data_IF_013138889622
#
_entry.id   IF_013138889622
#
_cell.length_a   1.000
_cell.length_b   1.000
_cell.length_c   1.000
_cell.angle_alpha   90.00
_cell.angle_beta   90.00
_cell.angle_gamma   90.00
#
_symmetry.space_group_name_H-M   'P 1'
#
loop_
_entity.id
_entity.type
_entity.pdbx_description
1 polymer ?
#
# COMPACT_ATOMS: atom_id res chain seq x y z
N UNK A 1 -3.16 -1.38 29.34
CA UNK A 1 -2.59 -2.16 27.98
C UNK A 1 -1.91 -1.52 26.89
N UNK A 2 -2.24 -0.64 26.83
CA UNK A 2 -1.48 0.09 25.26
C UNK A 2 -0.32 0.52 25.62
N UNK A 3 0.22 0.93 27.17
CA UNK A 3 1.26 1.35 27.57
C UNK A 3 2.51 0.89 27.34
N UNK A 4 2.30 -0.62 27.86
CA UNK A 4 2.96 -1.24 27.88
C UNK A 4 3.80 -1.62 26.47
N UNK A 5 2.63 -1.85 25.50
CA UNK A 5 3.19 -2.51 24.17
C UNK A 5 3.80 -1.51 24.00
N UNK A 6 3.73 0.01 23.70
CA UNK A 6 3.96 0.92 23.09
C UNK A 6 5.91 0.92 23.47
N UNK A 7 5.67 0.99 25.21
CA UNK A 7 7.16 1.25 25.40
C UNK A 7 7.53 -0.40 24.85
N UNK A 8 7.51 -1.17 24.66
CA UNK A 8 8.17 -2.23 23.89
C UNK A 8 8.60 -1.84 22.16
N UNK A 9 7.73 -1.33 22.06
CA UNK A 9 8.08 -0.67 20.31
C UNK A 9 9.10 0.20 20.43
N UNK A 10 9.12 1.27 21.59
CA UNK A 10 9.84 2.31 21.66
C UNK A 10 11.37 1.70 22.01
N UNK A 11 11.17 0.85 22.74
CA UNK A 11 12.79 -0.02 23.57
C UNK A 11 12.89 -0.88 21.87
N UNK A 12 12.75 -1.30 21.51
CA UNK A 12 12.86 -2.15 20.08
C UNK A 12 13.18 -1.26 19.14
N UNK A 13 13.05 -0.02 19.09
CA UNK A 13 12.89 1.36 18.12
C UNK A 13 14.66 1.55 18.20
N UNK A 14 14.67 1.90 19.33
CA UNK A 14 15.71 2.39 20.05
C UNK A 14 17.10 1.82 19.77
N UNK A 15 16.37 0.84 19.84
CA UNK A 15 17.82 -0.94 19.62
C UNK A 15 17.65 -1.44 18.06
N UNK A 16 17.24 -0.78 17.09
CA UNK A 16 17.30 -1.53 15.80
C UNK A 16 18.21 -1.82 15.47
N UNK A 17 19.39 -0.67 16.04
CA UNK A 17 20.78 -0.68 15.42
C UNK A 17 21.23 -1.69 15.81
N UNK A 18 21.60 -1.79 17.14
CA UNK A 18 22.13 -2.48 18.12
C UNK A 18 22.02 -4.01 18.29
N UNK A 19 22.87 -4.31 18.82
CA UNK A 19 23.04 -6.15 19.21
C UNK A 19 21.39 -6.10 19.89
N UNK A 20 20.73 -6.49 19.62
CA UNK A 20 18.97 -6.79 20.31
C UNK A 20 19.10 -7.95 20.70
N UNK A 21 18.72 -8.14 21.74
CA UNK A 21 18.71 -9.60 23.06
C UNK A 21 17.07 -9.09 23.48
N UNK A 22 16.75 -10.30 23.10
CA UNK A 22 15.47 -10.67 23.91
C UNK A 22 15.21 -10.89 25.57
N UNK A 23 16.57 -10.96 25.96
CA UNK A 23 16.98 -11.41 27.25
C UNK A 23 16.78 -9.83 28.22
N UNK A 24 17.58 -8.89 27.10
CA UNK A 24 17.52 -7.20 27.91
C UNK A 24 16.41 -6.71 27.77
N UNK A 25 15.34 -6.47 26.85
CA UNK A 25 14.24 -6.66 26.81
C UNK A 25 13.24 -7.06 27.55
N UNK A 26 13.63 -8.29 27.93
CA UNK A 26 12.51 -8.80 28.68
C UNK A 26 12.81 -8.17 30.34
N UNK A 27 14.41 -7.96 30.64
CA UNK A 27 15.10 -6.88 32.17
C UNK A 27 14.30 -5.80 32.13
N UNK A 28 14.35 -5.18 30.66
CA UNK A 28 14.20 -3.79 30.77
C UNK A 28 12.49 -3.71 31.01
N UNK A 29 11.67 -4.57 30.27
CA UNK A 29 10.04 -5.04 30.18
C UNK A 29 10.00 -5.24 31.46
N UNK A 30 10.60 -5.67 32.56
CA UNK A 30 10.83 -6.87 33.66
C UNK A 30 9.32 -8.01 33.46
N UNK A 31 9.81 -8.55 32.27
CA UNK A 31 8.78 -9.52 32.16
C UNK A 31 9.86 -10.50 31.44
N UNK A 32 9.72 -11.86 31.40
CA UNK A 32 10.69 -13.03 30.64
C UNK A 32 10.81 -12.86 29.34
N UNK A 33 11.47 -13.12 28.98
CA UNK A 33 12.01 -12.77 26.87
C UNK A 33 10.84 -13.46 26.23
N UNK A 34 10.90 -14.53 26.83
CA UNK A 34 9.09 -15.70 25.93
C UNK A 34 8.25 -14.86 26.05
N UNK A 35 7.63 -14.15 27.01
CA UNK A 35 6.36 -13.41 27.64
C UNK A 35 6.32 -11.78 26.93
N UNK A 36 7.60 -11.54 26.34
CA UNK A 36 7.70 -10.28 25.57
C UNK A 36 7.66 -11.09 24.09
N UNK A 37 7.87 -11.80 23.57
CA UNK A 37 8.37 -12.27 22.44
C UNK A 37 6.58 -12.72 21.77
N UNK A 38 5.90 -13.60 22.86
CA UNK A 38 4.81 -13.68 22.88
C UNK A 38 3.94 -12.73 22.92
N UNK A 39 4.02 -12.05 23.55
CA UNK A 39 2.44 -10.78 23.96
C UNK A 39 3.43 -9.31 22.67
N UNK A 40 4.40 -9.36 22.20
CA UNK A 40 4.47 -8.37 20.73
C UNK A 40 4.02 -9.50 19.90
N UNK A 41 4.09 -10.83 19.18
CA UNK A 41 3.24 -11.46 18.38
C UNK A 41 1.99 -11.38 18.60
N UNK A 42 1.47 -11.93 19.83
CA UNK A 42 0.18 -11.74 19.83
C UNK A 42 -0.70 -9.90 19.36
N UNK A 43 0.07 -9.51 19.79
CA UNK A 43 -0.75 -7.82 19.84
C UNK A 43 -0.34 -6.92 18.66
N UNK A 44 0.40 -7.70 17.33
CA UNK A 44 0.72 -7.06 16.13
C UNK A 44 0.75 -8.13 15.24
N UNK A 45 0.96 -9.14 15.58
CA UNK A 45 0.64 -10.43 14.43
C UNK A 45 1.40 -10.57 13.69
N UNK A 46 2.82 -9.98 13.91
CA UNK A 46 4.14 -10.31 13.47
C UNK A 46 5.20 -10.73 14.70
N UNK A 47 6.54 -10.62 13.88
CA UNK A 47 7.48 -11.54 14.80
C UNK A 47 8.00 -10.28 15.30
N UNK A 48 8.96 -10.31 16.11
CA UNK A 48 9.89 -9.07 16.71
C UNK A 48 10.84 -8.81 15.55
N UNK A 49 11.12 -10.07 15.16
CA UNK A 49 12.09 -10.45 13.93
C UNK A 49 11.92 -9.94 12.83
N UNK A 50 10.69 -10.30 12.33
CA UNK A 50 10.11 -10.08 11.30
C UNK A 50 9.75 -8.54 11.33
N UNK A 51 9.45 -7.81 12.47
CA UNK A 51 9.06 -6.05 12.36
C UNK A 51 10.52 -5.65 12.47
N UNK A 52 11.50 -5.83 13.29
CA UNK A 52 12.95 -5.02 13.25
C UNK A 52 13.55 -5.43 11.76
N UNK A 53 13.52 -6.39 10.74
CA UNK A 53 13.83 -6.67 9.96
C UNK A 53 13.37 -5.65 8.60
N UNK A 54 12.46 -5.54 8.88
CA UNK A 54 11.14 -5.05 7.93
C UNK A 54 12.02 -3.18 8.46
N UNK A 55 11.79 -2.75 9.44
CA UNK A 55 12.13 -1.37 10.12
C UNK A 55 13.62 -1.10 9.50
N UNK A 56 14.45 -1.78 9.74
CA UNK A 56 16.17 -1.68 9.54
C UNK A 56 16.29 -1.43 7.78
N UNK A 57 15.34 -2.39 7.04
CA UNK A 57 15.65 -2.17 5.42
C UNK A 57 14.75 -1.19 5.14
N UNK A 58 13.85 -0.65 5.49
CA UNK A 58 13.13 0.55 5.09
C UNK A 58 14.42 1.88 5.48
N UNK A 59 14.76 1.53 6.40
CA UNK A 59 15.82 2.97 7.26
C UNK A 59 16.66 2.93 5.86
N UNK A 60 17.31 1.67 6.09
CA UNK A 60 18.42 1.72 5.09
C UNK A 60 18.05 2.18 3.75
N UNK A 61 16.70 2.05 3.26
CA UNK A 61 16.48 2.54 1.70
C UNK A 61 16.32 4.12 2.09
N UNK A 62 15.86 4.77 2.56
CA UNK A 62 16.42 5.57 3.21
C UNK A 62 17.76 6.50 3.19
N UNK A 63 18.47 5.91 4.09
CA UNK A 63 20.09 6.51 3.96
C UNK A 63 20.71 6.17 2.90
N UNK A 64 20.16 4.73 1.37
CA UNK A 64 20.49 4.39 0.50
C UNK A 64 20.21 5.94 -0.84
N UNK A 65 19.03 6.54 -0.23
CA UNK A 65 18.07 7.90 -0.98
C UNK A 65 19.38 9.24 -0.56
N UNK A 66 19.62 9.10 0.53
CA UNK A 66 19.81 10.64 1.46
C UNK A 66 21.22 10.85 1.16
N UNK A 67 22.07 9.60 1.02
CA UNK A 67 24.08 9.32 1.19
C UNK A 67 24.16 8.57 0.29
N UNK A 68 25.56 9.19 -0.27
CA UNK A 68 26.72 8.67 -0.74
C UNK A 68 27.31 7.44 0.26
N UNK A 69 26.63 6.81 1.09
CA UNK A 69 27.57 6.27 2.25
C UNK A 69 27.87 4.55 1.13
N UNK A 70 28.99 4.11 1.52
CA UNK A 70 29.73 2.31 1.19
C UNK A 70 28.36 1.69 1.30
N UNK A 71 28.14 0.87 0.00
CA UNK A 71 26.81 0.11 0.64
C UNK A 71 26.98 -0.89 1.63
N UNK A 72 28.26 -1.58 1.74
CA UNK A 72 28.75 -1.99 2.79
C UNK A 72 29.03 -1.23 4.27
N UNK A 73 28.49 -0.07 4.60
CA UNK A 73 28.47 0.73 5.58
C UNK A 73 27.05 0.83 5.87
N UNK A 74 26.38 0.49 5.16
CA UNK A 74 25.02 0.90 5.10
C UNK A 74 24.48 -0.49 5.68
N UNK A 75 25.30 -1.26 4.77
CA UNK A 75 24.67 -2.80 5.22
C UNK A 75 25.37 -3.00 7.29
N UNK A 76 26.38 -2.91 7.30
CA UNK A 76 26.96 -3.20 8.56
C UNK A 76 26.08 -2.12 9.58
N UNK A 77 25.70 -0.59 9.36
CA UNK A 77 24.81 0.21 9.99
C UNK A 77 23.60 -0.44 10.62
N UNK A 78 22.69 -1.36 9.57
CA UNK A 78 21.78 -1.76 9.97
C UNK A 78 22.09 -3.09 10.69
N UNK A 79 22.87 -4.11 10.93
CA UNK A 79 23.86 -4.89 11.45
C UNK A 79 23.36 -6.05 10.83
N UNK A 80 23.56 -6.31 9.40
CA UNK A 80 23.87 -6.77 8.31
C UNK A 80 25.60 -7.31 8.56
N UNK A 81 25.61 -8.93 8.39
CA UNK A 81 26.73 -9.30 8.43
C UNK A 81 28.14 -9.23 6.99
N UNK A 82 27.13 -8.97 6.09
CA UNK A 82 27.47 -8.59 4.63
C UNK A 82 26.80 -8.08 3.74
N UNK A 83 27.14 -7.17 2.81
CA UNK A 83 26.40 -6.99 1.47
C UNK A 83 25.74 -7.61 0.92
N UNK A 84 26.32 -8.98 0.58
CA UNK A 84 25.32 -10.05 -0.26
C UNK A 84 24.06 -10.11 0.55
N UNK A 85 23.97 -10.37 2.29
CA UNK A 85 23.18 -10.59 3.41
C UNK A 85 22.34 -9.11 3.06
N UNK A 86 22.62 -7.99 2.94
CA UNK A 86 21.81 -7.29 2.77
C UNK A 86 21.24 -7.02 1.70
N UNK A 87 21.77 -7.19 0.33
CA UNK A 87 21.22 -7.29 -0.84
C UNK A 87 19.80 -8.48 -0.88
N UNK A 88 20.53 -9.17 -0.63
CA UNK A 88 19.47 -10.35 -0.96
C UNK A 88 18.03 -10.09 0.19
N UNK A 89 18.37 -9.14 1.49
CA UNK A 89 17.00 -9.01 2.38
C UNK A 89 16.24 -7.86 1.82
N UNK A 90 17.21 -7.23 1.28
CA UNK A 90 16.60 -5.87 0.07
C UNK A 90 15.52 -6.03 -0.91
N UNK A 91 16.02 -7.20 -1.89
CA UNK A 91 15.67 -7.30 -3.00
C UNK A 91 14.32 -8.36 -2.59
N UNK A 92 14.26 -9.21 -1.30
CA UNK A 92 13.18 -9.94 -1.03
C UNK A 92 11.97 -9.08 -0.32
N UNK A 93 12.55 -7.71 0.11
CA UNK A 93 11.71 -7.25 0.75
C UNK A 93 10.83 -6.07 -0.70
N UNK A 94 11.83 -5.45 -1.47
CA UNK A 94 11.28 -4.64 -2.29
C UNK A 94 11.28 -4.63 -3.55
N UNK A 95 11.50 -5.81 -4.00
CA UNK A 95 11.68 -6.63 -5.35
C UNK A 95 13.03 -6.44 -5.79
N UNK A 96 13.91 -4.60 -5.65
CA UNK A 96 15.09 -4.53 -5.87
C UNK A 96 16.18 -4.91 -5.79
N UNK A 97 17.24 -4.30 -5.92
CA UNK A 97 18.66 -4.49 -5.24
C UNK A 97 18.59 -3.37 -4.72
N UNK A 98 19.33 -3.01 -3.59
CA UNK A 98 19.78 -1.76 -3.08
C UNK A 98 20.93 -0.54 -4.17
N UNK A 99 21.76 -1.39 -4.90
CA UNK A 99 22.28 -0.66 -5.92
C UNK A 99 21.57 -0.13 -6.95
N UNK A 100 20.64 -1.02 -8.05
CA UNK A 100 19.85 -0.04 -8.16
C UNK A 100 19.05 0.84 -7.92
N UNK A 101 18.36 0.28 -6.90
CA UNK A 101 17.66 1.35 -6.11
C UNK A 101 17.88 2.99 -5.82
N UNK A 102 19.83 2.77 -5.28
CA UNK A 102 20.34 3.88 -5.18
C UNK A 102 20.87 5.25 -6.60
N UNK A 103 20.26 4.22 -7.85
CA UNK A 103 21.09 4.60 -8.78
C UNK A 103 19.61 5.51 -9.66
N UNK A 104 18.79 5.07 -9.20
CA UNK A 104 17.25 5.18 -9.53
C UNK A 104 16.20 5.19 -8.56
N UNK A 105 15.93 6.19 -7.43
CA UNK A 105 15.45 5.75 -6.44
C UNK A 105 13.84 5.78 -7.08
N UNK A 106 13.09 4.35 -6.66
CA UNK A 106 11.80 4.20 -7.22
C UNK A 106 11.06 4.37 -5.78
N UNK A 107 9.25 4.35 -5.96
CA UNK A 107 8.53 4.59 -5.25
C UNK A 107 8.52 3.18 -3.65
N UNK A 108 9.01 3.07 -2.51
CA UNK A 108 8.98 1.63 -1.72
C UNK A 108 7.52 2.13 -0.90
N UNK A 109 6.63 0.91 -0.58
CA UNK A 109 5.78 0.66 0.39
C UNK A 109 6.09 1.27 1.95
N UNK A 110 5.57 2.20 2.50
CA UNK A 110 6.55 2.79 3.73
C UNK A 110 6.10 1.35 5.12
N UNK A 111 7.14 1.62 5.74
CA UNK A 111 7.15 0.70 6.49
C UNK A 111 7.00 1.48 8.23
N UNK A 112 6.04 2.18 8.20
CA UNK A 112 6.18 3.07 9.66
C UNK A 112 6.76 2.28 11.13
N UNK A 113 7.27 2.94 12.45
CA UNK A 113 7.13 2.79 13.44
C UNK A 113 5.66 2.22 13.74
N UNK A 114 5.40 1.50 14.63
CA UNK A 114 4.13 0.77 15.27
C UNK A 114 3.68 1.95 16.22
N UNK A 115 2.47 2.37 15.81
CA UNK A 115 2.02 3.11 17.25
C UNK A 115 0.61 2.86 17.47
N UNK A 116 0.64 2.45 19.07
CA UNK A 116 -0.61 1.52 19.43
C UNK A 116 -1.25 2.42 20.19
N UNK A 117 -1.29 4.20 20.54
CA UNK A 117 -1.55 5.09 21.26
C UNK A 117 -2.01 6.14 20.47
N UNK A 118 -1.87 6.08 18.96
CA UNK A 118 -2.49 7.16 18.40
C UNK A 118 -3.63 7.06 17.90
N UNK A 119 -4.27 8.45 18.16
CA UNK A 119 -5.74 8.20 17.46
C UNK A 119 -6.12 8.92 16.43
N UNK A 120 -6.64 8.10 15.25
CA UNK A 120 -6.48 8.38 13.97
C UNK A 120 -7.63 10.13 14.43
N UNK A 121 -7.30 11.38 13.68
CA UNK A 121 -8.04 12.05 13.35
C UNK A 121 -7.85 11.93 11.73
N UNK A 122 -9.16 12.82 10.99
CA UNK A 122 -9.64 12.82 9.35
C UNK A 122 -8.49 12.93 8.59
N UNK A 123 -8.89 12.63 7.53
CA UNK A 123 -8.00 13.22 6.58
C UNK A 123 -8.14 14.81 6.60
N UNK A 124 -6.92 15.26 6.48
CA UNK A 124 -6.82 17.13 6.21
C UNK A 124 -5.41 17.23 5.19
N UNK A 125 -5.94 18.09 4.18
CA UNK A 125 -4.74 18.48 3.31
C UNK A 125 -4.05 19.71 3.82
N UNK A 126 -2.95 19.83 4.29
CA UNK A 126 -2.21 20.71 4.55
C UNK A 126 -1.81 21.69 3.36
N UNK A 127 -1.83 23.35 3.84
CA UNK A 127 -1.53 24.30 2.58
C UNK A 127 -0.09 24.17 1.68
N UNK A 128 0.84 23.95 2.50
CA UNK A 128 2.28 23.73 2.10
C UNK A 128 1.97 22.16 0.75
N UNK A 129 1.00 21.40 1.23
CA UNK A 129 1.12 20.07 0.34
C UNK A 129 0.02 20.21 -1.01
N UNK A 130 -1.32 21.29 -0.74
CA UNK A 130 -1.66 22.28 -1.53
C UNK A 130 -0.78 22.60 -2.71
N UNK A 131 0.19 23.20 -2.25
CA UNK A 131 0.91 23.90 -3.54
C UNK A 131 1.80 22.98 -3.97
N UNK A 132 2.50 21.79 -3.38
CA UNK A 132 3.07 20.60 -4.22
C UNK A 132 2.13 20.31 -5.26
N UNK A 133 1.11 19.99 -4.84
CA UNK A 133 -0.23 19.28 -5.75
C UNK A 133 -0.36 20.15 -7.05
N UNK A 134 -0.46 21.58 -7.29
CA UNK A 134 -0.79 22.64 -7.73
C UNK A 134 0.63 22.66 -8.32
N UNK A 135 1.57 22.70 -7.84
CA UNK A 135 3.29 22.70 -8.85
C UNK A 135 3.13 21.57 -9.76
N UNK A 136 3.18 20.77 -9.78
CA UNK A 136 2.74 19.02 -10.22
C UNK A 136 2.00 19.32 -11.17
N UNK A 137 0.74 19.72 -11.01
CA UNK A 137 0.18 20.00 -12.26
C UNK A 137 0.48 21.17 -13.11
N UNK A 138 0.63 22.23 -12.45
CA UNK A 138 1.23 23.15 -13.45
C UNK A 138 2.25 22.94 -14.46
N UNK A 139 2.91 22.03 -13.88
CA UNK A 139 4.77 21.37 -14.62
C UNK A 139 3.45 20.32 -16.00
N UNK A 140 2.90 19.17 -15.24
CA UNK A 140 1.84 18.26 -16.06
C UNK A 140 1.55 19.20 -17.40
N UNK A 141 0.57 20.59 -16.99
CA UNK A 141 0.07 20.99 -18.16
C UNK A 141 0.71 21.92 -18.94
N UNK A 142 1.98 21.88 -18.23
CA UNK A 142 2.92 23.56 -19.22
C UNK A 142 3.65 21.92 -20.59
N UNK A 143 3.61 20.87 -20.47
CA UNK A 143 4.03 19.66 -20.67
C UNK A 143 3.20 18.77 -22.01
N UNK A 144 1.77 18.98 -20.90
CA UNK A 144 0.45 18.15 -22.07
C UNK A 144 -0.10 19.89 -22.58
N UNK A 145 -0.64 19.27 -23.84
CA UNK A 145 -2.08 19.72 -23.85
C UNK A 145 -3.16 19.89 -22.81
N UNK A 146 -4.18 20.46 -22.69
CA UNK A 146 -5.17 20.50 -21.59
C UNK A 146 -5.99 19.26 -21.87
N UNK A 147 -5.56 17.95 -22.51
CA UNK A 147 -6.16 16.42 -22.71
C UNK A 147 -5.49 15.87 -21.16
N UNK A 148 -5.50 16.38 -20.06
CA UNK A 148 -5.09 15.55 -18.93
C UNK A 148 -6.46 14.67 -18.22
N UNK A 149 -6.26 13.16 -17.86
CA UNK A 149 -7.28 12.84 -16.83
C UNK A 149 -6.67 12.73 -16.10
N UNK A 150 -7.22 12.71 -14.37
CA UNK A 150 -6.07 12.42 -13.27
C UNK A 150 -7.36 10.99 -12.81
N UNK A 151 -6.72 10.15 -12.40
CA UNK A 151 -7.53 9.29 -11.57
C UNK A 151 -7.58 9.34 -10.51
N UNK A 152 -8.20 9.18 -9.12
CA UNK A 152 -7.83 9.37 -7.57
C UNK A 152 -8.27 7.89 -7.34
N UNK A 153 -7.38 7.47 -6.12
CA UNK A 153 -8.33 6.30 -5.90
C UNK A 153 -9.18 6.17 -4.70
N UNK A 154 -10.57 6.08 -5.23
CA UNK A 154 -11.58 6.44 -4.15
C UNK A 154 -12.59 7.68 -3.86
N UNK A 155 -13.77 7.68 -3.68
CA UNK A 155 -14.81 8.76 -3.70
C UNK A 155 -13.99 10.32 -2.65
N UNK A 156 -13.76 9.55 -1.42
CA UNK A 156 -12.98 10.77 -0.61
C UNK A 156 -11.80 11.86 -1.04
N UNK A 157 -11.01 11.50 -1.83
CA UNK A 157 -10.12 11.32 -2.28
C UNK A 157 -10.62 12.94 -3.68
N UNK A 158 -11.41 11.92 -4.60
CA UNK A 158 -12.33 12.90 -4.95
C UNK A 158 -12.73 14.36 -4.70
N UNK A 159 -13.76 13.83 -3.83
CA UNK A 159 -14.20 14.96 -3.15
C UNK A 159 -13.34 15.98 -2.24
N UNK A 160 -12.13 15.43 -1.45
CA UNK A 160 -11.15 16.29 -1.12
C UNK A 160 -10.36 17.47 -2.44
N UNK A 161 -9.65 16.74 -3.85
CA UNK A 161 -9.52 17.11 -4.22
C UNK A 161 -9.90 18.10 -5.18
N UNK A 162 -11.16 17.91 -5.04
CA UNK A 162 -12.71 19.01 -6.62
C UNK A 162 -13.03 19.77 -5.21
N UNK A 163 -13.48 19.75 -4.04
CA UNK A 163 -13.65 20.75 -3.36
C UNK A 163 -12.61 22.08 -3.16
N UNK A 164 -11.15 21.14 -3.15
CA UNK A 164 -9.92 22.36 -3.23
C UNK A 164 -9.87 23.24 -4.24
N UNK A 165 -10.52 22.44 -5.33
CA UNK A 165 -10.05 23.06 -6.74
C UNK A 165 -8.77 22.35 -7.25
N UNK A 166 -8.50 21.79 -6.64
CA UNK A 166 -7.18 21.18 -6.79
C UNK A 166 -6.26 20.83 -8.78
N UNK A 167 -7.68 20.70 -8.97
CA UNK A 167 -7.22 19.94 -10.62
C UNK A 167 -8.21 21.08 -11.61
N UNK A 168 -8.45 22.00 -11.29
CA UNK A 168 -8.51 23.51 -12.55
C UNK A 168 -9.16 23.22 -13.71
N UNK A 169 -8.89 22.96 -14.40
CA UNK A 169 -8.54 22.83 -16.15
C UNK A 169 -9.08 21.24 -16.48
N UNK A 170 -8.02 20.15 -15.80
CA UNK A 170 -8.03 18.78 -15.96
C UNK A 170 -9.35 18.31 -15.73
N UNK A 171 -9.39 16.66 -16.58
CA UNK A 171 -10.60 16.02 -16.09
C UNK A 171 -10.05 15.00 -14.49
N UNK A 172 -10.85 14.56 -13.84
CA UNK A 172 -10.82 13.40 -13.13
C UNK A 172 -11.94 13.01 -12.41
N UNK A 173 -11.44 11.63 -12.01
CA UNK A 173 -12.50 10.74 -11.93
C UNK A 173 -12.24 10.00 -10.70
N UNK A 174 -13.25 9.48 -10.11
CA UNK A 174 -12.64 8.36 -8.56
C UNK A 174 -12.93 7.19 -9.83
N UNK A 175 -11.77 6.37 -8.81
CA UNK A 175 -11.61 4.66 -9.11
C UNK A 175 -12.69 4.45 -7.66
N UNK A 176 -13.15 3.92 -7.63
CA UNK A 176 -14.59 3.36 -6.95
C UNK A 176 -14.86 2.24 -6.37
N UNK A 177 -13.65 1.33 -6.94
CA UNK A 177 -13.60 -0.45 -7.06
C UNK A 177 -12.59 -0.81 -5.86
N UNK A 178 -13.18 -2.03 -5.35
CA UNK A 178 -11.93 -2.50 -4.66
C UNK A 178 -11.68 -3.98 -5.38
N UNK A 179 -10.75 -3.69 -6.43
CA UNK A 179 -9.96 -5.17 -6.89
C UNK A 179 -9.53 -5.82 -5.89
N UNK A 180 -9.33 -5.66 -4.82
CA UNK A 180 -8.30 -7.13 -3.99
C UNK A 180 -9.49 -7.66 -3.25
N UNK A 181 -11.39 -7.78 -3.18
CA UNK A 181 -12.16 -8.35 -3.07
C UNK A 181 -12.93 -8.77 -3.84
N UNK A 182 -13.37 -9.76 -3.56
CA UNK A 182 -13.80 -10.66 -5.61
C UNK A 182 -12.94 -11.20 -6.70
N UNK A 183 -13.93 -12.11 -7.24
CA UNK A 183 -13.44 -12.82 -8.48
C UNK A 183 -13.12 -11.28 -9.31
N UNK A 184 -12.59 -11.29 -10.52
CA UNK A 184 -12.29 -10.44 -11.56
C UNK A 184 -12.58 -11.43 -12.71
N UNK A 185 -12.52 -10.63 -13.83
CA UNK A 185 -12.35 -11.17 -15.36
C UNK A 185 -11.69 -10.79 -15.89
N UNK A 186 -10.95 -10.93 -17.62
CA UNK A 186 -10.61 -10.41 -18.84
C UNK A 186 -11.75 -10.34 -19.97
N UNK A 187 -12.07 -9.51 -20.50
CA UNK A 187 -11.87 -7.68 -20.90
C UNK A 187 -12.21 -7.31 -19.48
N UNK A 188 -11.02 -6.14 -18.83
CA UNK A 188 -11.63 -5.11 -17.82
C UNK A 188 -12.59 -4.38 -18.34
N UNK A 189 -13.68 -4.29 -17.31
CA UNK A 189 -14.74 -3.03 -17.51
C UNK A 189 -15.46 -3.85 -18.56
N UNK A 190 -15.60 -5.00 -19.37
CA UNK A 190 -16.47 -5.49 -20.26
C UNK A 190 -17.86 -6.04 -19.27
N UNK A 191 -18.77 -6.36 -20.05
CA UNK A 191 -20.22 -6.71 -19.39
C UNK A 191 -20.16 -7.87 -18.87
N UNK A 192 -19.07 -9.10 -18.58
CA UNK A 192 -18.83 -9.75 -18.11
C UNK A 192 -17.97 -9.35 -16.56
N UNK A 193 -17.34 -8.81 -16.65
CA UNK A 193 -16.21 -8.34 -15.59
C UNK A 193 -17.47 -7.33 -14.53
N UNK A 194 -18.44 -6.73 -14.96
CA UNK A 194 -19.36 -6.15 -14.56
C UNK A 194 -20.51 -6.77 -13.42
N UNK A 195 -20.67 -8.15 -14.82
CA UNK A 195 -21.76 -9.02 -13.99
C UNK A 195 -20.97 -9.79 -12.66
N UNK A 196 -19.73 -10.05 -12.94
CA UNK A 196 -18.89 -11.07 -11.79
C UNK A 196 -18.54 -10.34 -10.90
N UNK A 197 -18.29 -8.54 -10.85
CA UNK A 197 -18.17 -7.57 -9.77
C UNK A 197 -19.23 -7.67 -9.23
N UNK A 198 -20.43 -6.87 -9.44
CA UNK A 198 -21.96 -6.98 -8.92
C UNK A 198 -22.17 -8.11 -7.85
N UNK A 199 -22.57 -8.80 -8.77
CA UNK A 199 -22.75 -10.47 -7.87
C UNK A 199 -21.64 -10.89 -6.73
N UNK A 200 -20.06 -10.52 -6.68
CA UNK A 200 -19.34 -10.30 -6.01
C UNK A 200 -19.60 -9.28 -4.52
N UNK A 201 -19.53 -8.33 -5.29
CA UNK A 201 -20.54 -7.51 -3.95
C UNK A 201 -21.60 -7.42 -3.35
N UNK A 202 -22.72 -8.48 -4.39
CA UNK A 202 -24.16 -8.88 -3.96
C UNK A 202 -24.57 -7.37 -4.36
N UNK A 203 -24.65 -6.94 -4.86
CA UNK A 203 -25.48 -5.77 -5.31
C UNK A 203 -26.11 -5.51 -7.11
N UNK A 204 -26.54 -4.97 -7.20
CA UNK A 204 -27.04 -5.30 -8.79
C UNK A 204 -26.07 -4.65 -10.16
N UNK A 205 -26.49 -4.77 -11.39
CA UNK A 205 -25.75 -4.73 -11.82
C UNK A 205 -25.70 -3.71 -12.64
N UNK A 206 -26.84 -2.57 -12.52
CA UNK A 206 -26.81 -0.90 -12.36
C UNK A 206 -26.92 -0.34 -11.26
N UNK A 207 -26.81 -0.98 -9.76
CA UNK A 207 -25.89 -0.35 -9.07
C UNK A 207 -24.65 -0.19 -9.16
N UNK A 208 -23.93 -0.90 -9.47
CA UNK A 208 -22.62 -1.39 -9.61
C UNK A 208 -22.18 -0.24 -10.65
N UNK A 209 -22.70 -0.54 -12.01
CA UNK A 209 -22.85 0.60 -13.07
C UNK A 209 -22.72 2.16 -12.40
N UNK A 210 -23.66 2.42 -11.67
CA UNK A 210 -23.71 3.76 -11.42
C UNK A 210 -22.52 3.72 -10.59
N UNK A 211 -21.89 2.98 -9.66
CA UNK A 211 -20.97 3.80 -8.74
C UNK A 211 -19.33 3.59 -8.99
N UNK A 212 -19.24 2.72 -10.43
CA UNK A 212 -17.81 2.43 -10.75
C UNK A 212 -18.21 2.64 -12.08
N UNK A 213 -18.76 2.16 -13.29
CA UNK A 213 -18.36 2.41 -14.13
C UNK A 213 -19.37 3.75 -15.12
N UNK A 214 -19.78 4.19 -14.60
CA UNK A 214 -20.63 5.99 -14.75
C UNK A 214 -19.40 6.78 -14.10
N UNK A 215 -18.75 6.49 -13.15
CA UNK A 215 -17.92 7.42 -12.44
C UNK A 215 -16.41 7.44 -13.39
N UNK A 216 -16.27 6.29 -14.16
CA UNK A 216 -15.30 6.45 -15.17
C UNK A 216 -15.40 7.02 -16.45
N UNK A 217 -16.39 7.26 -16.54
CA UNK A 217 -16.86 7.57 -18.22
C UNK A 217 -16.01 8.43 -18.90
N UNK A 218 -15.42 9.39 -18.31
CA UNK A 218 -14.14 10.07 -19.03
C UNK A 218 -13.53 9.13 -19.17
N UNK A 219 -12.94 8.09 -18.89
CA UNK A 219 -11.66 7.57 -19.07
C UNK A 219 -12.13 6.60 -20.37
N UNK A 220 -13.45 6.09 -20.41
CA UNK A 220 -13.90 5.23 -21.83
C UNK A 220 -14.28 6.07 -23.05
N UNK A 221 -14.48 7.43 -22.72
CA UNK A 221 -15.24 8.25 -23.85
C UNK A 221 -14.18 9.13 -24.69
N UNK A 222 -13.24 9.78 -24.18
CA UNK A 222 -12.65 10.56 -24.07
C UNK A 222 -11.22 10.55 -24.66
N UNK A 223 -9.99 11.41 -25.19
CA UNK A 223 -9.08 11.38 -25.98
C UNK A 223 -8.20 12.12 -24.88
N UNK A 224 -7.11 11.15 -24.15
CA UNK A 224 -6.44 12.03 -23.26
C UNK A 224 -5.08 11.82 -23.83
N UNK A 225 -3.79 12.70 -23.75
CA UNK A 225 -2.50 12.53 -24.00
C UNK A 225 -1.78 11.85 -22.95
N UNK A 226 -2.42 12.26 -22.07
CA UNK A 226 -1.69 12.45 -20.33
C UNK A 226 -2.88 11.81 -19.49
N UNK A 227 -2.40 10.73 -18.66
CA UNK A 227 -3.40 10.48 -17.68
C UNK A 227 -2.16 10.11 -16.20
N UNK A 228 -2.90 10.96 -15.22
CA UNK A 228 -2.33 11.09 -13.91
C UNK A 228 -2.68 9.84 -13.03
N UNK A 229 -2.29 9.05 -12.03
CA UNK A 229 -2.81 8.47 -11.40
C UNK A 229 -2.20 8.59 -9.89
N UNK A 230 -3.18 9.13 -8.78
CA UNK A 230 -3.11 9.19 -7.33
C UNK A 230 -4.08 8.41 -6.38
N UNK A 231 -2.45 7.35 -6.31
CA UNK A 231 -2.50 6.28 -5.62
C UNK A 231 -1.77 6.20 -4.49
N UNK A 232 -2.09 5.46 -2.95
CA UNK A 232 -1.25 5.37 -2.10
C UNK A 232 -0.40 4.10 -2.02
N UNK A 233 0.60 3.56 -1.13
CA UNK A 233 1.21 2.65 -1.07
C UNK A 233 1.07 1.65 -0.40
N UNK A 234 -0.56 1.33 -0.12
CA UNK A 234 -1.17 0.06 0.20
C UNK A 234 -1.19 -0.53 -0.83
N UNK A 235 -1.51 -2.23 -0.08
CA UNK A 235 -2.11 -3.12 -1.24
C UNK A 235 -3.01 -2.84 -2.02
N UNK A 236 -4.52 -2.09 -1.57
CA UNK A 236 -5.43 -1.63 -2.11
C UNK A 236 -5.05 -0.73 -3.20
N UNK A 237 -4.63 -0.03 -3.04
CA UNK A 237 -4.32 1.23 -3.88
C UNK A 237 -3.26 0.39 -5.13
N UNK A 238 -2.14 -0.65 -4.70
CA UNK A 238 -1.05 -0.93 -5.80
C UNK A 238 -1.99 -2.02 -6.74
N UNK A 239 -3.29 -2.48 -5.80
CA UNK A 239 -4.13 -3.24 -7.11
C UNK A 239 -4.98 -2.91 -7.72
N UNK A 240 -5.23 -2.23 -7.06
CA UNK A 240 -6.32 -1.24 -8.13
C UNK A 240 -5.94 -0.54 -9.40
N UNK A 241 -4.37 0.10 -9.26
CA UNK A 241 -3.83 1.11 -10.10
C UNK A 241 -2.86 -0.12 -11.13
N UNK A 242 -2.28 -1.33 -11.04
CA UNK A 242 -2.75 -2.84 -11.65
C UNK A 242 -3.76 -3.03 -12.45
N UNK A 243 -4.91 -3.03 -12.18
CA UNK A 243 -5.85 -3.38 -12.51
C UNK A 243 -6.20 -2.06 -13.59
N UNK A 244 -6.09 -0.61 -13.67
CA UNK A 244 -6.12 0.35 -14.81
C UNK A 244 -5.10 0.30 -15.95
N UNK A 245 -3.73 -0.01 -15.46
CA UNK A 245 -2.70 0.16 -15.81
C UNK A 245 -3.15 -0.82 -17.17
N UNK A 246 -3.18 -2.19 -16.44
CA UNK A 246 -3.76 -3.40 -17.63
C UNK A 246 -5.13 -3.30 -18.55
N UNK A 247 -6.04 -2.21 -18.05
CA UNK A 247 -7.08 -1.72 -18.68
C UNK A 247 -6.65 -1.14 -20.02
N UNK A 248 -5.60 0.25 -19.63
CA UNK A 248 -5.20 0.77 -20.55
C UNK A 248 -4.02 0.25 -21.82
N UNK A 249 -3.49 -0.62 -21.40
CA UNK A 249 -3.00 -1.15 -22.33
C UNK A 249 -3.57 -2.26 -23.28
N UNK A 250 -5.00 -2.91 -22.19
CA UNK A 250 -5.96 -3.35 -23.08
C UNK A 250 -6.41 -2.59 -24.26
N UNK A 251 -6.68 -1.25 -24.10
CA UNK A 251 -7.95 -0.42 -24.76
C UNK A 251 -6.05 0.52 -26.10
N UNK A 252 -5.14 -0.26 -25.92
CA UNK A 252 -4.21 0.52 -26.52
C UNK A 252 -3.59 1.65 -26.29
N UNK A 253 -3.57 2.41 -24.77
CA UNK A 253 -3.58 3.54 -24.73
C UNK A 253 -1.95 4.17 -25.24
N UNK A 254 -1.74 5.57 -25.78
CA UNK A 254 -0.54 5.70 -26.34
C UNK A 254 -0.03 6.72 -26.02
N UNK A 255 -0.40 7.46 -24.49
CA UNK A 255 -0.33 8.51 -24.18
C UNK A 255 0.69 8.56 -23.18
N UNK A 256 1.29 9.29 -22.02
CA UNK A 256 1.85 8.78 -21.27
C UNK A 256 1.11 9.12 -19.53
N UNK A 257 1.88 7.77 -19.48
CA UNK A 257 0.92 7.82 -17.79
C UNK A 257 1.94 7.88 -16.49
N UNK A 258 1.49 8.83 -15.99
CA UNK A 258 2.40 9.37 -14.67
C UNK A 258 1.25 8.78 -13.34
N UNK A 259 2.65 7.98 -12.36
CA UNK A 259 2.37 8.12 -11.04
C UNK A 259 2.74 9.01 -9.77
N UNK A 260 1.30 9.67 -9.21
CA UNK A 260 1.46 10.62 -8.42
C UNK A 260 1.40 9.35 -7.00
N UNK A 261 2.44 8.92 -6.34
CA UNK A 261 2.58 8.39 -5.05
C UNK A 261 1.39 9.40 -3.98
N UNK A 262 0.97 9.20 -3.35
CA UNK A 262 0.11 9.53 -2.34
C UNK A 262 0.67 9.14 -0.90
N UNK A 263 1.57 9.81 -0.10
CA UNK A 263 1.89 8.75 1.05
C UNK A 263 1.31 9.98 1.85
N UNK A 264 0.44 9.47 3.11
CA UNK A 264 0.07 9.93 4.44
C UNK A 264 1.25 9.94 5.24
N UNK A 265 1.90 11.09 5.68
CA UNK A 265 3.06 10.89 6.96
C UNK A 265 2.40 11.96 8.05
N UNK A 266 2.53 11.85 9.02
CA UNK A 266 1.98 12.69 10.20
C UNK A 266 1.16 14.14 10.13
N UNK A 267 0.30 13.41 9.11
CA UNK A 267 -1.18 14.33 9.31
C UNK A 267 -0.44 14.97 7.72
N UNK A 268 0.63 15.13 7.28
CA UNK A 268 1.46 15.42 5.88
C UNK A 268 1.12 14.45 4.62
N UNK A 269 0.75 14.95 3.32
CA UNK A 269 1.05 14.32 2.36
C UNK A 269 2.17 14.64 1.59
N UNK A 270 3.28 13.12 1.54
CA UNK A 270 3.93 13.60 0.43
C UNK A 270 3.46 12.74 -0.82
N UNK A 271 3.97 13.65 -2.12
CA UNK A 271 3.76 13.11 -3.55
C UNK A 271 5.24 12.88 -4.16
N UNK A 272 5.49 11.72 -4.88
CA UNK A 272 5.99 11.43 -5.64
C UNK A 272 5.71 11.06 -7.22
N UNK A 273 6.61 11.92 -7.98
CA UNK A 273 5.68 11.62 -9.27
C UNK A 273 6.93 10.73 -10.04
N UNK A 274 6.39 9.87 -10.70
CA UNK A 274 7.06 8.66 -11.75
C UNK A 274 6.62 8.29 -12.69
N UNK A 275 6.96 8.42 -14.07
CA UNK A 275 6.55 8.15 -15.11
C UNK A 275 6.78 6.43 -15.26
N UNK A 276 5.11 6.17 -16.01
CA UNK A 276 5.03 4.78 -16.17
C UNK A 276 4.70 4.52 -17.66
N UNK A 277 5.91 3.53 -18.10
CA UNK A 277 6.17 2.57 -19.17
C UNK A 277 4.61 1.63 -19.43
N UNK A 278 3.64 1.38 -20.49
CA UNK A 278 3.20 0.45 -20.44
C UNK A 278 3.52 -0.30 -21.33
N UNK A 279 3.43 -1.75 -20.82
CA UNK A 279 4.06 -3.04 -21.75
C UNK A 279 3.91 -4.44 -21.18
N UNK A 280 3.69 -4.82 -19.83
CA UNK A 280 3.67 -5.78 -19.34
C UNK A 280 2.27 -5.95 -18.24
N UNK A 281 1.15 -4.88 -18.10
CA UNK A 281 0.71 -4.63 -17.08
C UNK A 281 -0.35 -6.10 -17.69
N UNK A 282 -0.99 -6.07 -18.64
CA UNK A 282 -2.05 -7.06 -18.81
C UNK A 282 -1.61 -8.96 -18.76
N UNK A 283 -0.20 -9.07 -18.79
CA UNK A 283 0.23 -10.39 -18.27
C UNK A 283 0.52 -10.30 -16.82
N UNK A 284 1.04 -9.11 -16.21
CA UNK A 284 1.00 -8.94 -14.97
C UNK A 284 -0.40 -9.36 -14.27
N UNK A 285 -1.46 -8.76 -14.85
CA UNK A 285 -2.62 -8.73 -14.23
C UNK A 285 -3.23 -10.20 -14.09
N UNK A 286 -3.02 -10.81 -15.58
CA UNK A 286 -3.71 -12.11 -15.78
C UNK A 286 -2.75 -13.19 -14.84
N UNK A 287 -1.87 -12.47 -14.23
CA UNK A 287 -0.94 -13.89 -13.97
C UNK A 287 -1.43 -13.91 -11.81
N UNK A 288 -1.15 -12.27 -11.93
CA UNK A 288 -1.85 -11.98 -10.26
C UNK A 288 -3.55 -12.18 -9.97
N UNK A 289 -4.25 -11.39 -10.63
CA UNK A 289 -5.21 -11.10 -10.71
C UNK A 289 -6.30 -12.37 -10.50
N UNK A 290 -5.77 -12.98 -12.01
CA UNK A 290 -7.16 -14.13 -12.45
C UNK A 290 -6.47 -15.50 -11.95
N UNK A 291 -4.91 -16.14 -11.79
CA UNK A 291 -4.44 -16.99 -11.90
C UNK A 291 -3.67 -17.46 -10.58
N UNK A 292 -3.99 -16.04 -9.44
CA UNK A 292 -3.28 -15.76 -8.20
C UNK A 292 -1.95 -16.16 -7.80
N UNK A 293 -1.28 -16.01 -9.04
CA UNK A 293 0.35 -16.32 -9.07
C UNK A 293 1.24 -14.96 -9.06
N UNK A 294 2.65 -15.24 -8.46
CA UNK A 294 3.41 -14.20 -8.67
C UNK A 294 3.72 -13.68 -10.25
N UNK A 295 3.82 -12.72 -10.60
CA UNK A 295 4.31 -12.13 -11.86
C UNK A 295 6.15 -12.78 -12.37
N UNK A 296 5.81 -12.87 -13.40
CA UNK A 296 7.32 -13.57 -14.45
C UNK A 296 7.92 -11.94 -15.06
N UNK A 297 6.84 -10.74 -14.90
CA UNK A 297 7.57 -9.65 -15.27
C UNK A 297 8.31 -8.95 -13.72
N UNK A 298 8.84 -7.94 -14.39
CA UNK A 298 9.44 -6.79 -13.24
C UNK A 298 8.16 -5.81 -13.54
N UNK A 299 7.92 -5.38 -12.00
CA UNK A 299 7.01 -4.51 -11.59
C UNK A 299 7.71 -3.11 -10.63
N UNK A 300 7.14 -2.15 -10.70
CA UNK A 300 7.78 -1.34 -9.45
C UNK A 300 8.21 -1.57 -8.15
N UNK A 301 8.83 -1.48 -7.33
CA UNK A 301 8.99 -2.14 -5.94
C UNK A 301 7.62 -2.07 -5.30
N UNK A 302 6.88 -0.44 -4.93
CA UNK A 302 5.64 -0.65 -4.51
C UNK A 302 4.62 -1.33 -4.78
N UNK A 303 4.88 -1.12 -6.17
CA UNK A 303 3.36 -2.63 -7.15
C UNK A 303 4.09 -4.30 -6.63
N UNK A 304 4.86 -4.54 -6.15
CA UNK A 304 5.91 -5.71 -6.32
C UNK A 304 5.26 -6.47 -4.70
N UNK A 305 5.41 -5.00 -3.64
CA UNK A 305 4.73 -5.31 -2.38
C UNK A 305 3.70 -5.42 -2.11
N UNK A 306 2.58 -4.52 -3.16
CA UNK A 306 1.20 -4.67 -3.12
C UNK A 306 0.92 -6.21 -3.81
N UNK A 307 1.48 -6.66 -4.75
CA UNK A 307 1.03 -7.60 -4.91
C UNK A 307 1.23 -8.44 -4.21
N UNK A 308 2.36 -8.70 -3.48
CA UNK A 308 3.23 -9.52 -2.55
C UNK A 308 1.70 -9.34 -1.45
N UNK A 309 1.26 -8.45 -0.67
CA UNK A 309 0.76 -8.46 -0.07
C UNK A 309 -1.15 -9.03 -0.22
N UNK A 310 -1.11 -8.73 -1.16
CA UNK A 310 -2.43 -9.33 -2.11
C UNK A 310 -2.16 -10.67 -2.51
N UNK A 311 -1.30 -11.26 -2.59
CA UNK A 311 -1.35 -13.05 -2.39
C UNK A 311 -1.34 -13.76 -1.13
N UNK A 312 -0.87 -12.91 -0.26
CA UNK A 312 -1.09 -13.28 1.25
C UNK A 312 -2.00 -13.02 1.50
N UNK A 313 -3.09 -12.13 1.52
CA UNK A 313 -4.17 -11.46 2.18
C UNK A 313 -5.12 -13.00 1.36
N UNK A 314 -4.76 -13.26 0.35
CA UNK A 314 -5.93 -14.35 -0.47
C UNK A 314 -5.38 -15.48 0.07
N UNK A 315 -4.91 -15.93 1.33
CA UNK A 315 -4.60 -17.27 1.82
C UNK A 315 -5.63 -17.58 3.56
N UNK A 316 -6.00 -18.66 3.41
CA UNK A 316 -6.75 -18.57 4.32
C UNK A 316 -6.39 -18.57 5.86
N UNK A 317 -4.67 -18.65 6.12
CA UNK A 317 -4.24 -18.42 7.07
C UNK A 317 -3.02 -17.08 6.52
N UNK A 318 -3.15 -15.97 7.42
CA UNK A 318 -2.31 -14.94 7.28
C UNK A 318 -2.73 -13.84 8.33
N UNK A 319 -1.47 -12.95 8.42
CA UNK A 319 -1.09 -11.93 9.34
C UNK A 319 -2.18 -11.83 9.79
N UNK A 320 -3.43 -11.08 9.18
CA UNK A 320 -4.72 -10.49 9.62
C UNK A 320 -5.28 -11.42 10.00
N UNK A 321 -5.72 -13.11 9.64
CA UNK A 321 -6.33 -13.86 10.18
C UNK A 321 -6.14 -14.41 11.80
N UNK A 322 -4.78 -14.54 11.67
CA UNK A 322 -4.04 -14.89 12.87
C UNK A 322 -3.95 -13.88 14.03
N UNK A 323 -4.31 -12.30 13.58
CA UNK A 323 -4.29 -11.76 14.51
C UNK A 323 -6.05 -11.03 15.27
N UNK A 324 -6.62 -11.68 14.17
CA UNK A 324 -8.51 -11.75 14.50
C UNK A 324 -8.00 -12.76 15.54
N UNK A 325 -7.93 -13.90 14.77
CA UNK A 325 -8.02 -15.23 15.95
C UNK A 325 -7.64 -15.08 17.33
N UNK A 326 -6.42 -14.46 17.45
CA UNK A 326 -5.93 -14.51 19.04
C UNK A 326 -6.98 -12.98 19.66
N UNK A 327 -7.80 -12.35 19.29
CA UNK A 327 -8.19 -11.64 19.91
C UNK A 327 -9.97 -11.18 19.44
N UNK A 328 -10.75 -12.21 19.62
CA UNK A 328 -11.88 -12.80 19.24
C UNK A 328 -12.83 -12.51 20.62
N UNK A 329 -12.02 -12.33 21.32
CA UNK A 329 -12.68 -11.96 22.87
C UNK A 329 -13.12 -10.24 22.95
N UNK A 330 -12.10 -9.22 22.08
CA UNK A 330 -12.30 -8.54 21.87
C UNK A 330 -13.09 -7.28 21.25
N UNK A 331 -14.25 -6.31 21.85
CA UNK A 331 -15.57 -5.90 20.93
C UNK A 331 -14.99 -5.60 19.35
N UNK A 332 -15.64 -5.91 18.64
CA UNK A 332 -15.52 -6.21 17.24
C UNK A 332 -15.27 -4.73 17.12
N UNK A 333 -15.44 -3.10 17.28
CA UNK A 333 -15.27 -2.44 17.09
C UNK A 333 -13.90 -1.97 17.66
N UNK A 334 -13.60 -2.13 18.61
CA UNK A 334 -12.13 -2.31 19.12
C UNK A 334 -11.28 -3.11 18.34
N UNK A 335 -11.33 -4.27 17.95
CA UNK A 335 -10.80 -5.18 16.89
C UNK A 335 -10.92 -4.17 15.71
N UNK A 336 -11.52 -4.09 14.83
CA UNK A 336 -11.40 -2.97 13.67
C UNK A 336 -10.47 -1.67 14.04
N UNK A 337 -10.18 -1.14 14.76
CA UNK A 337 -9.59 0.20 14.95
C UNK A 337 -8.25 -0.24 15.44
N UNK A 338 -7.86 -2.00 15.89
CA UNK A 338 -6.74 -2.54 16.84
C UNK A 338 -5.86 -2.53 14.96
N UNK A 339 -6.92 -3.10 13.85
CA UNK A 339 -6.65 -3.93 12.78
C UNK A 339 -6.13 -2.52 11.48
N UNK A 340 -6.75 -1.39 11.78
CA UNK A 340 -6.74 -0.14 11.33
C UNK A 340 -5.00 0.40 11.15
N UNK A 341 -4.41 0.12 12.52
CA UNK A 341 -3.31 1.01 13.26
C UNK A 341 -2.10 -0.07 12.74
N UNK A 342 -2.50 -1.50 13.36
CA UNK A 342 -1.57 -2.77 13.04
C UNK A 342 -1.41 -2.57 11.36
N UNK A 343 -1.82 -2.86 10.44
CA UNK A 343 -1.96 -3.41 9.03
C UNK A 343 -2.53 -1.92 8.29
N UNK A 344 -1.88 -0.76 8.55
CA UNK A 344 -2.10 0.03 7.73
C UNK A 344 -1.69 -0.31 6.22
N UNK A 345 -0.77 -0.96 5.71
CA UNK A 345 -0.15 -1.95 4.18
C UNK A 345 -1.32 -2.56 3.56
N UNK A 346 -2.33 -2.96 4.33
CA UNK A 346 -3.16 -3.51 3.37
C UNK A 346 -4.74 -2.52 2.83
N UNK A 347 -4.67 -1.70 3.22
CA UNK A 347 -5.97 -0.39 3.04
C UNK A 347 -6.82 -0.85 2.82
N UNK A 348 -7.62 -1.59 3.97
CA UNK A 348 -8.72 -2.10 3.24
C UNK A 348 -9.96 -1.60 4.38
N UNK A 349 -11.02 -2.32 4.09
CA UNK A 349 -12.23 -0.74 4.95
C UNK A 349 -12.46 -1.74 5.93
N UNK A 350 -13.49 -1.32 6.65
CA UNK A 350 -14.13 -1.48 8.13
C UNK A 350 -15.08 -3.26 7.77
N UNK A 351 -15.83 -3.30 6.74
CA UNK A 351 -16.87 -4.08 6.21
C UNK A 351 -15.63 -5.24 5.69
N UNK A 352 -14.69 -5.21 5.14
CA UNK A 352 -13.73 -6.05 5.05
C UNK A 352 -13.19 -7.01 6.02
N UNK A 353 -12.77 -6.02 7.19
CA UNK A 353 -12.62 -6.43 8.16
C UNK A 353 -13.47 -7.15 8.95
N UNK A 354 -14.53 -6.32 9.09
CA UNK A 354 -16.27 -7.43 9.54
C UNK A 354 -16.14 -8.92 9.06
N UNK A 355 -15.90 -8.93 7.38
CA UNK A 355 -16.23 -9.79 7.08
C UNK A 355 -15.32 -11.45 7.28
N UNK A 356 -14.10 -10.67 7.55
CA UNK A 356 -13.08 -11.34 8.06
C UNK A 356 -13.22 -11.88 9.42
N UNK A 357 -13.17 -11.15 10.11
CA UNK A 357 -13.74 -11.63 11.44
C UNK A 357 -14.68 -12.27 11.68
N UNK A 358 -16.05 -12.05 10.94
CA UNK A 358 -16.88 -13.42 10.81
C UNK A 358 -16.09 -15.22 10.53
N UNK A 359 -15.71 -14.76 9.18
CA UNK A 359 -15.17 -15.76 8.46
C UNK A 359 -13.72 -16.90 10.15
N UNK A 360 -13.35 -15.68 10.56
CA UNK A 360 -12.73 -16.87 11.53
C UNK A 360 -13.82 -17.26 12.94
N UNK A 361 -14.81 -16.29 12.79
CA UNK A 361 -15.29 -16.82 14.01
C UNK A 361 -16.18 -18.36 13.73
N UNK A 362 -16.21 -18.02 12.61
CA UNK A 362 -17.18 -19.24 11.75
C UNK A 362 -16.75 -20.64 11.79
N UNK A 363 -15.01 -20.44 11.94
CA UNK A 363 -14.02 -21.59 11.64
C UNK A 363 -13.56 -22.21 13.24
N UNK A 364 -14.22 -21.61 14.00
CA UNK A 364 -13.50 -22.11 15.57
C UNK A 364 -14.68 -23.29 16.09
#
# INVERSE_FOLDING_TARGET
MNNIMQKMIDWIEDHLVEEFSLKELGSHMGYSPYYCSFKFHQMTGITIKRYMSLRKIYLASIDLKESDQKMIDVAHKYGFSSQEAFTRAFKITFGTSPAVYRRDPQPLQTVVKLNVTATKGGFSMDVSEKMKIVALQNKAQQQFDRDILNVLNGQLMYEEFSHEKLMEHSDYVPLNEAMCSNKTTKPIFSTEFIKVRAKGHRVSTEEYETKVINALKPLFKNQYTCIILWFGNDMFCQINMLTLLAYLEEQGFKGKVYFHMVKEIERTFEVEEIEIELGDFQDVYDQVMIHKQWPTKNVMPVMYQGIKLYLEYQMQENELTSYIRNHLDMPQNELIRQLFKLFPQYGIGDLQYIEMIEKVKNNR
#
